data_IF_265040274258
#
_entry.id   IF_265040274258
#
_cell.length_a   1.000
_cell.length_b   1.000
_cell.length_c   1.000
_cell.angle_alpha   90.00
_cell.angle_beta   90.00
_cell.angle_gamma   90.00
#
_symmetry.space_group_name_H-M   'P 1'
#
loop_
_entity.id
_entity.type
_entity.pdbx_description
1 polymer ?
#
# COMPACT_ATOMS: atom_id res chain seq x y z
N UNK A 1 3.60 13.36 31.58
CA UNK A 1 3.20 12.00 31.01
C UNK A 1 1.71 11.38 31.38
N UNK A 2 0.77 11.11 31.22
CA UNK A 2 -0.33 10.03 31.06
C UNK A 2 -0.10 9.08 31.61
N UNK A 3 -0.89 8.75 32.45
CA UNK A 3 -0.61 6.43 32.55
C UNK A 3 -1.06 5.72 31.43
N UNK A 4 -1.82 6.29 30.63
CA UNK A 4 -1.88 5.14 29.28
C UNK A 4 -0.98 5.31 28.51
N UNK A 5 0.07 6.90 28.42
CA UNK A 5 1.09 7.22 27.70
C UNK A 5 2.03 6.35 28.33
N UNK A 6 2.13 5.85 29.64
CA UNK A 6 3.13 5.35 30.73
C UNK A 6 3.54 4.02 30.29
N UNK A 7 2.42 3.10 30.10
CA UNK A 7 1.68 2.14 29.99
C UNK A 7 2.26 1.54 28.68
N UNK A 8 1.55 2.47 27.48
CA UNK A 8 2.24 2.63 25.95
C UNK A 8 3.47 2.42 25.53
N UNK A 9 4.59 3.29 26.75
CA UNK A 9 5.87 3.07 26.49
C UNK A 9 6.35 2.12 27.14
N UNK A 10 5.82 1.46 28.10
CA UNK A 10 6.73 0.26 28.66
C UNK A 10 6.10 -0.88 27.78
N UNK A 11 5.05 -0.90 27.39
CA UNK A 11 4.75 -2.36 26.32
C UNK A 11 5.81 -1.60 24.92
N UNK A 12 6.25 -0.74 24.42
CA UNK A 12 7.04 -0.45 23.50
C UNK A 12 8.30 -0.76 23.88
N UNK A 13 9.18 -0.98 24.91
CA UNK A 13 10.06 -1.52 25.37
C UNK A 13 10.47 -2.85 25.61
N UNK A 14 8.83 -3.59 25.86
CA UNK A 14 8.67 -4.70 26.22
C UNK A 14 9.05 -5.57 24.91
N UNK A 15 8.15 -4.73 23.92
CA UNK A 15 8.39 -5.36 22.32
C UNK A 15 9.66 -5.16 21.89
N UNK A 16 10.18 -4.32 22.35
CA UNK A 16 11.65 -4.51 21.81
C UNK A 16 12.57 -5.17 21.90
N UNK A 17 12.55 -5.89 23.59
CA UNK A 17 13.20 -6.93 23.71
C UNK A 17 13.08 -8.23 23.50
N UNK A 18 11.36 -8.36 23.18
CA UNK A 18 10.64 -9.49 23.46
C UNK A 18 11.17 -10.20 21.81
N UNK A 19 10.66 -9.02 20.96
CA UNK A 19 10.31 -9.40 19.42
C UNK A 19 11.55 -9.61 18.69
N UNK A 20 11.14 -11.57 17.92
CA UNK A 20 12.13 -12.27 17.30
C UNK A 20 12.49 -11.55 15.90
N UNK A 21 11.44 -10.07 15.84
CA UNK A 21 12.29 -9.82 14.06
C UNK A 21 12.78 -8.20 14.69
N UNK A 22 13.81 -8.04 13.75
CA UNK A 22 15.18 -6.74 13.69
C UNK A 22 14.06 -5.48 13.72
N UNK A 23 13.26 -5.54 12.59
CA UNK A 23 12.50 -4.40 11.94
C UNK A 23 11.30 -4.27 13.08
N UNK A 24 10.69 -4.98 13.63
CA UNK A 24 9.73 -4.64 14.86
C UNK A 24 10.87 -4.15 16.17
N UNK A 25 11.99 -4.50 16.83
CA UNK A 25 12.60 -4.37 17.89
C UNK A 25 13.01 -2.75 17.37
N UNK A 26 13.36 -2.30 16.12
CA UNK A 26 14.00 -1.46 15.82
C UNK A 26 12.88 -0.18 15.48
N UNK A 27 11.66 -0.49 15.56
CA UNK A 27 10.38 0.41 15.32
C UNK A 27 9.75 0.99 16.30
N UNK A 28 9.75 -0.28 17.59
CA UNK A 28 9.64 -0.40 18.71
C UNK A 28 10.10 0.99 19.29
N UNK A 29 12.00 1.01 19.30
CA UNK A 29 12.84 1.32 20.30
C UNK A 29 12.40 2.88 19.51
N UNK A 30 12.56 3.03 18.05
CA UNK A 30 11.64 4.84 17.77
C UNK A 30 10.96 5.03 17.68
N UNK A 31 9.72 4.50 18.14
CA UNK A 31 8.45 5.16 18.25
C UNK A 31 8.51 5.13 20.11
N UNK A 32 9.54 5.12 21.14
CA UNK A 32 9.42 4.71 22.43
C UNK A 32 10.69 6.04 22.16
N UNK A 33 11.59 6.11 21.69
CA UNK A 33 12.35 7.41 21.70
C UNK A 33 11.31 8.61 21.37
N UNK A 34 10.75 8.40 20.46
CA UNK A 34 9.45 9.88 19.66
C UNK A 34 8.62 10.40 21.19
N UNK A 35 8.55 8.92 21.99
CA UNK A 35 7.60 9.38 22.89
C UNK A 35 8.28 10.10 24.04
N UNK A 36 9.41 9.90 24.48
CA UNK A 36 10.06 10.07 25.11
C UNK A 36 10.64 11.56 25.06
N UNK A 37 11.04 12.03 23.51
CA UNK A 37 11.12 13.53 22.95
C UNK A 37 10.02 14.34 23.19
N UNK A 38 8.54 13.94 23.02
CA UNK A 38 7.57 14.68 23.09
C UNK A 38 7.05 15.13 24.16
N UNK A 39 7.64 14.40 25.21
CA UNK A 39 7.68 14.95 26.94
C UNK A 39 9.22 15.47 27.40
N UNK A 40 10.04 15.69 26.43
CA UNK A 40 10.82 16.87 26.79
C UNK A 40 12.23 15.59 27.75
N UNK A 41 11.72 13.96 27.86
CA UNK A 41 12.30 12.91 28.86
C UNK A 41 13.30 12.22 28.24
N UNK A 42 14.61 12.06 28.47
CA UNK A 42 15.43 10.99 27.87
C UNK A 42 14.93 9.54 27.90
N UNK A 43 15.00 8.50 26.98
CA UNK A 43 14.40 7.43 26.93
C UNK A 43 14.89 6.58 28.33
N UNK A 44 15.96 6.85 28.91
CA UNK A 44 15.82 6.06 30.70
C UNK A 44 15.57 6.59 31.56
N UNK A 45 15.39 7.85 31.48
CA UNK A 45 14.06 8.99 32.72
C UNK A 45 12.56 8.04 32.14
N UNK A 46 12.37 8.28 30.96
CA UNK A 46 10.85 7.85 30.53
C UNK A 46 10.89 5.99 31.07
N UNK A 47 12.02 5.59 30.91
CA UNK A 47 11.70 3.98 31.11
C UNK A 47 11.21 4.19 33.05
N UNK A 48 11.93 4.68 33.56
CA UNK A 48 11.86 4.57 35.54
C UNK A 48 10.84 5.50 35.57
N UNK A 49 10.32 6.26 34.83
CA UNK A 49 8.69 6.98 35.16
C UNK A 49 7.90 6.04 34.70
N UNK A 50 8.30 5.11 34.14
CA UNK A 50 6.74 4.15 33.38
C UNK A 50 6.62 2.70 35.09
N UNK A 51 7.34 2.39 35.84
CA UNK A 51 7.29 1.14 36.05
C UNK A 51 6.62 1.10 37.50
N UNK A 52 6.28 1.91 37.94
CA UNK A 52 5.71 1.69 39.28
C UNK A 52 4.23 1.20 39.29
N UNK A 53 3.51 1.15 37.95
CA UNK A 53 2.01 0.93 38.38
C UNK A 53 1.99 -0.94 38.17
N UNK A 54 2.92 -1.30 37.69
CA UNK A 54 2.46 -2.89 37.73
C UNK A 54 3.26 -3.96 39.11
N UNK A 55 3.70 -3.53 39.28
CA UNK A 55 4.12 -4.26 40.54
C UNK A 55 3.28 -4.20 42.00
N UNK A 56 1.60 -3.49 41.81
CA UNK A 56 0.27 -3.40 42.13
C UNK A 56 -0.35 -3.85 41.61
N UNK A 57 -0.07 -4.49 40.64
CA UNK A 57 -1.42 -5.40 39.89
C UNK A 57 -1.30 -6.63 39.61
N UNK A 58 0.42 -7.45 40.43
CA UNK A 58 0.89 -8.60 39.88
C UNK A 58 0.81 -9.57 41.40
N UNK A 59 1.20 -8.55 42.08
CA UNK A 59 0.83 -8.95 43.75
C UNK A 59 -0.31 -8.99 44.29
N UNK A 60 -1.65 -8.13 43.55
CA UNK A 60 -2.99 -8.87 44.12
C UNK A 60 -3.66 -10.05 43.66
N UNK A 61 -3.35 -10.82 42.45
CA UNK A 61 -3.63 -12.31 41.92
C UNK A 61 -2.94 -12.91 42.73
N UNK A 62 -2.18 -13.16 43.23
CA UNK A 62 -1.59 -14.01 44.30
C UNK A 62 -2.34 -14.57 45.46
N UNK A 63 -2.91 -13.93 45.74
CA UNK A 63 -4.07 -14.14 47.03
C UNK A 63 -5.54 -14.33 47.20
N UNK A 64 -5.62 -15.50 46.32
CA UNK A 64 -6.68 -16.23 46.45
C UNK A 64 -7.27 -17.41 46.25
N UNK A 65 -6.83 -18.41 46.40
CA UNK A 65 -6.89 -19.55 46.77
C UNK A 65 -7.92 -20.52 47.31
N UNK A 66 -8.64 -20.63 47.35
CA UNK A 66 -9.76 -21.13 48.95
C UNK A 66 -9.26 -22.44 48.73
N UNK A 67 -9.37 -23.01 50.26
CA UNK A 67 -9.57 -24.62 50.03
C UNK A 67 -10.17 -25.31 49.25
N UNK A 68 -9.47 -26.68 48.68
CA UNK A 68 -9.89 -27.67 47.76
C UNK A 68 -10.94 -28.49 48.21
N UNK A 69 -12.07 -27.97 47.51
CA UNK A 69 -13.50 -28.89 47.87
C UNK A 69 -13.66 -29.23 47.03
N UNK A 70 -13.40 -30.90 46.86
CA UNK A 70 -14.12 -31.02 45.58
C UNK A 70 -13.75 -31.04 43.89
N UNK A 71 -12.58 -31.80 43.55
CA UNK A 71 -12.25 -31.87 42.35
C UNK A 71 -13.31 -32.02 40.98
N UNK A 72 -13.95 -33.07 41.43
CA UNK A 72 -15.59 -33.45 40.49
C UNK A 72 -16.31 -32.42 40.15
N UNK A 73 -16.56 -31.36 41.56
CA UNK A 73 -17.75 -30.38 41.17
C UNK A 73 -17.29 -29.41 40.48
N UNK A 74 -15.92 -28.79 40.39
CA UNK A 74 -15.46 -28.07 39.52
C UNK A 74 -15.27 -28.75 38.02
N UNK A 75 -14.19 -29.17 38.02
CA UNK A 75 -14.69 -30.07 36.73
C UNK A 75 -16.00 -30.24 35.95
N UNK A 76 -17.14 -30.87 36.85
CA UNK A 76 -18.38 -30.57 35.80
C UNK A 76 -18.69 -29.13 35.62
N UNK A 77 -18.73 -28.16 36.66
CA UNK A 77 -19.22 -26.88 36.14
C UNK A 77 -18.02 -26.45 35.02
N UNK A 78 -16.73 -26.44 34.91
CA UNK A 78 -16.09 -26.09 34.05
C UNK A 78 -16.30 -26.86 32.87
N UNK A 79 -16.74 -27.95 32.76
CA UNK A 79 -17.34 -28.60 31.19
C UNK A 79 -18.44 -28.24 30.77
N UNK A 80 -19.81 -27.86 31.96
CA UNK A 80 -20.70 -27.13 31.51
C UNK A 80 -20.76 -25.55 31.13
N UNK A 81 -19.87 -25.01 31.47
CA UNK A 81 -19.19 -23.27 31.12
C UNK A 81 -18.69 -23.96 29.76
N UNK A 82 -17.43 -24.76 29.55
CA UNK A 82 -17.27 -25.17 28.09
C UNK A 82 -18.02 -25.52 27.20
N UNK A 83 -19.75 -26.74 27.66
CA UNK A 83 -20.24 -26.90 26.60
C UNK A 83 -21.40 -25.92 26.36
N UNK A 84 -21.68 -24.51 27.14
CA UNK A 84 -22.18 -23.43 26.54
C UNK A 84 -21.48 -22.50 26.23
N UNK A 85 -19.74 -22.41 26.27
CA UNK A 85 -18.73 -21.60 25.21
C UNK A 85 -19.23 -22.03 23.62
N UNK A 86 -19.09 -23.34 23.57
CA UNK A 86 -18.78 -24.26 22.49
C UNK A 86 -20.57 -23.95 22.01
N UNK A 87 -21.80 -24.03 22.31
CA UNK A 87 -23.01 -24.13 21.51
C UNK A 87 -22.74 -22.35 21.14
N UNK A 88 -22.16 -21.23 22.35
CA UNK A 88 -22.05 -19.61 21.95
C UNK A 88 -21.57 -19.43 20.50
N UNK A 89 -20.43 -19.90 20.37
CA UNK A 89 -19.17 -19.70 19.19
C UNK A 89 -19.97 -20.72 18.23
N UNK A 90 -20.39 -22.27 18.29
CA UNK A 90 -21.55 -22.40 16.92
C UNK A 90 -22.34 -21.85 16.58
N UNK A 91 -23.25 -21.00 17.60
CA UNK A 91 -24.56 -20.12 17.06
C UNK A 91 -23.88 -18.97 15.96
N UNK A 92 -22.68 -18.40 17.00
CA UNK A 92 -22.00 -17.22 16.18
C UNK A 92 -21.52 -17.18 14.97
N UNK A 93 -20.92 -18.16 14.59
CA UNK A 93 -20.31 -18.69 13.39
C UNK A 93 -21.26 -19.12 12.37
N UNK A 94 -22.83 -19.77 12.71
CA UNK A 94 -24.20 -20.11 12.07
C UNK A 94 -24.91 -18.40 11.21
N UNK A 95 -24.48 -17.56 12.25
CA UNK A 95 -25.00 -16.07 12.60
C UNK A 95 -24.08 -15.37 10.90
N UNK A 96 -22.66 -15.25 11.12
CA UNK A 96 -21.79 -14.71 10.60
C UNK A 96 -22.07 -15.56 9.09
N UNK A 97 -21.99 -16.62 8.89
CA UNK A 97 -22.36 -17.28 7.55
C UNK A 97 -23.33 -16.70 6.73
N UNK A 98 -24.68 -16.71 7.85
CA UNK A 98 -25.86 -16.02 7.09
C UNK A 98 -25.44 -15.00 6.93
N UNK A 99 -25.35 -13.71 7.51
CA UNK A 99 -25.23 -12.67 7.17
C UNK A 99 -23.74 -11.90 5.99
N UNK A 100 -23.00 -13.29 5.95
CA UNK A 100 -22.40 -12.85 4.86
C UNK A 100 -22.88 -13.66 3.39
N UNK A 101 -23.39 -14.59 3.28
CA UNK A 101 -24.20 -15.26 2.12
C UNK A 101 -25.66 -13.82 2.16
N UNK A 102 -26.43 -13.26 3.57
CA UNK A 102 -26.75 -11.77 2.68
C UNK A 102 -26.61 -11.05 1.94
N UNK A 103 -25.24 -10.54 2.46
CA UNK A 103 -24.39 -9.35 2.17
C UNK A 103 -23.76 -9.65 0.48
N UNK A 104 -23.24 -10.90 0.16
CA UNK A 104 -23.09 -11.49 -1.27
C UNK A 104 -23.81 -11.54 -1.88
N UNK A 105 -25.61 -11.75 -1.84
CA UNK A 105 -26.78 -11.98 -1.96
C UNK A 105 -26.83 -10.13 -2.80
N UNK A 106 -26.58 -9.14 -1.69
CA UNK A 106 -27.25 -7.95 -1.75
C UNK A 106 -26.27 -7.51 -2.80
N UNK A 107 -24.71 -7.67 -3.19
CA UNK A 107 -23.79 -7.77 -3.74
C UNK A 107 -24.40 -7.72 -5.03
N UNK A 108 -24.07 -9.02 -5.38
CA UNK A 108 -24.68 -9.54 -6.32
C UNK A 108 -26.14 -9.40 -7.38
N UNK A 109 -27.41 -8.67 -6.33
CA UNK A 109 -28.42 -7.94 -6.82
C UNK A 109 -27.60 -6.93 -6.89
N UNK A 110 -27.15 -6.40 -6.82
CA UNK A 110 -26.38 -4.78 -6.83
C UNK A 110 -25.62 -4.68 -8.35
N UNK A 111 -24.83 -5.81 -8.19
CA UNK A 111 -24.29 -5.91 -9.97
C UNK A 111 -24.46 -5.98 -10.22
N UNK A 112 -26.22 -7.14 -10.61
CA UNK A 112 -26.93 -7.39 -11.86
C UNK A 112 -27.71 -5.90 -11.70
N UNK A 113 -28.02 -5.25 -11.00
CA UNK A 113 -28.06 -3.56 -11.21
C UNK A 113 -28.02 -3.12 -12.21
N UNK A 114 -25.86 -2.68 -12.44
CA UNK A 114 -25.56 -2.28 -12.95
C UNK A 114 -24.90 -0.92 -12.05
N UNK A 115 -24.74 -1.10 -10.76
CA UNK A 115 -23.77 -0.25 -9.94
C UNK A 115 -22.28 -0.01 -10.52
N UNK A 116 -21.63 -0.93 -11.38
CA UNK A 116 -20.34 -1.25 -11.96
C UNK A 116 -20.28 -0.68 -13.04
N UNK A 117 -21.39 -0.45 -13.74
CA UNK A 117 -21.47 0.01 -14.72
C UNK A 117 -20.48 1.18 -15.81
N UNK A 118 -20.49 2.34 -14.38
CA UNK A 118 -19.78 3.05 -14.17
C UNK A 118 -18.18 3.28 -14.05
N UNK A 119 -18.40 2.06 -13.42
CA UNK A 119 -16.70 1.72 -13.03
C UNK A 119 -16.24 1.01 -14.13
N UNK A 120 -16.85 0.16 -14.63
CA UNK A 120 -16.23 -0.75 -15.77
C UNK A 120 -16.00 0.51 -16.90
N UNK A 121 -16.75 1.49 -17.32
CA UNK A 121 -16.72 2.50 -18.08
C UNK A 121 -15.42 3.39 -18.02
N UNK A 122 -15.42 3.80 -17.13
CA UNK A 122 -14.05 4.37 -16.55
C UNK A 122 -12.89 3.52 -16.35
N UNK A 123 -12.72 2.30 -16.58
CA UNK A 123 -11.76 1.36 -16.34
C UNK A 123 -11.54 1.21 -18.25
N UNK A 124 -12.25 0.88 -18.77
CA UNK A 124 -12.49 0.92 -20.05
C UNK A 124 -11.55 2.45 -20.87
N UNK A 125 -12.33 3.39 -20.05
CA UNK A 125 -11.68 4.47 -20.44
C UNK A 125 -10.20 5.05 -19.90
N UNK A 126 -9.89 4.12 -18.96
CA UNK A 126 -8.23 4.32 -18.56
C UNK A 126 -7.68 3.40 -19.56
N UNK A 127 -7.68 2.23 -20.28
CA UNK A 127 -7.09 1.50 -21.05
C UNK A 127 -7.44 2.07 -22.33
N UNK A 128 -7.98 2.44 -22.48
CA UNK A 128 -8.41 3.50 -24.06
C UNK A 128 -7.23 4.94 -24.19
N UNK A 129 -7.20 5.14 -23.25
CA UNK A 129 -5.83 6.30 -22.60
C UNK A 129 -4.59 5.98 -23.02
N UNK A 130 -4.32 4.80 -22.19
CA UNK A 130 -3.50 4.22 -22.11
C UNK A 130 -2.28 3.85 -23.32
N UNK A 131 -3.47 3.56 -24.19
CA UNK A 131 -2.21 3.02 -25.89
C UNK A 131 -2.72 4.73 -26.55
N UNK A 132 -2.96 5.48 -26.20
CA UNK A 132 -3.07 7.16 -26.69
C UNK A 132 -1.88 8.17 -26.48
N UNK A 133 -0.77 7.89 -26.05
CA UNK A 133 0.48 8.14 -26.03
C UNK A 133 0.23 9.94 -26.66
N UNK A 134 0.45 10.60 -25.85
CA UNK A 134 0.22 11.88 -26.18
C UNK A 134 1.08 13.26 -27.46
N UNK A 135 0.57 13.07 -28.67
CA UNK A 135 0.80 13.26 -29.56
C UNK A 135 1.92 14.80 -29.46
N UNK A 136 3.06 14.80 -29.10
CA UNK A 136 2.96 16.86 -28.93
C UNK A 136 3.26 17.33 -30.16
N UNK A 137 2.40 18.31 -29.86
CA UNK A 137 1.84 18.63 -31.46
C UNK A 137 2.76 20.14 -31.46
N UNK A 138 3.42 20.25 -30.48
CA UNK A 138 5.26 21.55 -30.48
C UNK A 138 6.46 21.17 -31.37
N UNK A 139 6.25 19.94 -31.66
CA UNK A 139 8.09 19.40 -32.37
C UNK A 139 7.09 20.01 -33.67
N UNK A 140 8.39 20.35 -34.86
CA UNK A 140 8.16 20.68 -35.86
C UNK A 140 7.90 19.19 -36.70
N UNK A 141 6.99 19.38 -37.64
CA UNK A 141 7.22 18.46 -38.48
C UNK A 141 8.34 17.28 -39.13
N UNK A 142 8.78 16.26 -38.93
CA UNK A 142 10.39 15.76 -38.78
C UNK A 142 10.66 15.76 -40.53
N UNK A 143 9.63 15.76 -41.52
CA UNK A 143 9.40 16.01 -43.01
C UNK A 143 10.01 17.25 -43.53
N UNK A 144 9.33 17.73 -42.98
CA UNK A 144 9.66 19.79 -43.13
C UNK A 144 10.91 19.64 -42.40
N UNK A 145 11.78 19.59 -41.28
CA UNK A 145 12.84 19.59 -40.40
C UNK A 145 13.76 18.85 -41.71
N UNK A 146 13.77 17.96 -41.47
CA UNK A 146 14.86 17.00 -42.67
C UNK A 146 14.77 17.78 -44.26
N UNK A 147 13.80 18.50 -44.98
CA UNK A 147 14.14 19.33 -45.97
C UNK A 147 15.03 20.17 -45.59
N UNK A 148 15.08 21.15 -44.50
CA UNK A 148 15.87 22.45 -44.36
C UNK A 148 17.34 21.33 -44.03
N UNK A 149 17.57 20.75 -43.55
CA UNK A 149 18.75 20.28 -43.07
C UNK A 149 19.46 20.04 -44.39
N UNK A 150 18.92 19.62 -45.09
CA UNK A 150 19.05 18.58 -46.55
C UNK A 150 19.85 19.98 -47.47
N UNK A 151 18.60 20.79 -47.00
CA UNK A 151 19.22 22.65 -47.97
C UNK A 151 20.47 23.10 -47.70
N UNK A 152 20.20 23.69 -46.15
CA UNK A 152 20.71 24.49 -45.79
C UNK A 152 22.22 23.99 -45.21
N UNK A 153 22.42 22.68 -44.89
CA UNK A 153 23.71 22.07 -44.50
C UNK A 153 24.37 21.34 -45.48
N UNK A 154 25.05 20.58 -45.04
CA UNK A 154 26.29 19.44 -45.80
C UNK A 154 26.28 18.16 -45.18
N UNK A 155 25.42 17.99 -43.88
CA UNK A 155 25.74 16.77 -43.07
C UNK A 155 25.17 15.37 -43.75
N UNK A 156 25.67 14.49 -43.40
CA UNK A 156 25.83 12.75 -44.08
C UNK A 156 23.98 12.89 -43.57
N UNK A 157 23.84 11.63 -44.72
CA UNK A 157 21.98 11.70 -44.83
C UNK A 157 21.94 10.41 -42.84
N UNK A 158 22.97 10.04 -42.82
CA UNK A 158 22.67 9.11 -41.30
C UNK A 158 22.56 10.07 -40.26
N UNK A 159 22.88 11.23 -40.04
CA UNK A 159 23.21 12.18 -38.90
C UNK A 159 21.80 12.98 -39.15
N UNK A 160 21.25 13.46 -40.45
CA UNK A 160 20.04 14.02 -40.43
C UNK A 160 18.98 13.07 -40.35
N UNK A 161 19.04 11.88 -40.09
CA UNK A 161 17.80 10.85 -40.12
C UNK A 161 18.06 10.75 -38.20
N UNK A 162 19.25 10.60 -37.83
CA UNK A 162 19.08 10.57 -36.37
C UNK A 162 18.40 12.00 -36.00
N UNK A 163 19.26 13.02 -36.40
CA UNK A 163 18.17 14.41 -35.87
C UNK A 163 16.82 14.56 -36.34
N UNK A 164 16.41 13.79 -36.84
CA UNK A 164 14.62 14.00 -37.60
C UNK A 164 14.22 12.95 -36.66
N UNK A 165 14.55 11.96 -36.28
CA UNK A 165 13.69 10.59 -36.00
C UNK A 165 13.02 9.71 -36.97
N UNK A 166 14.13 9.75 -38.09
CA UNK A 166 13.73 9.39 -39.62
C UNK A 166 14.19 8.54 -40.22
N UNK A 167 14.04 7.30 -41.12
CA UNK A 167 14.55 6.44 -41.44
C UNK A 167 15.63 7.02 -42.72
N UNK A 168 16.70 6.26 -42.81
CA UNK A 168 17.68 6.66 -43.69
C UNK A 168 17.34 6.77 -45.14
N UNK A 169 16.81 5.77 -46.19
CA UNK A 169 16.17 5.70 -46.76
C UNK A 169 14.87 7.24 -47.11
N UNK A 170 14.02 7.17 -46.33
CA UNK A 170 12.76 8.21 -46.28
C UNK A 170 13.92 9.79 -46.58
N UNK A 171 14.62 9.99 -45.73
CA UNK A 171 15.70 11.41 -46.15
C UNK A 171 16.91 11.36 -47.55
N UNK A 172 17.47 10.29 -47.64
CA UNK A 172 17.41 9.95 -49.11
C UNK A 172 16.56 9.71 -50.44
N UNK A 173 15.74 9.60 -49.91
CA UNK A 173 14.65 9.87 -51.09
C UNK A 173 13.76 11.44 -51.18
N UNK A 174 14.28 11.86 -49.93
CA UNK A 174 13.69 13.03 -50.10
C UNK A 174 14.92 14.51 -50.81
N UNK A 175 15.96 13.89 -50.49
CA UNK A 175 17.16 14.51 -51.19
C UNK A 175 17.12 14.52 -52.39
N UNK A 176 16.71 13.10 -53.22
CA UNK A 176 16.55 13.08 -54.63
C UNK A 176 15.36 13.55 -55.20
N UNK A 177 13.96 13.43 -54.50
CA UNK A 177 13.09 14.51 -54.95
C UNK A 177 13.51 15.84 -55.34
N UNK A 178 14.12 16.22 -54.43
CA UNK A 178 14.69 18.00 -54.41
C UNK A 178 15.91 17.86 -55.52
N UNK A 179 16.47 16.88 -56.32
CA UNK A 179 17.33 17.38 -57.24
C UNK A 179 16.68 17.30 -58.87
N UNK A 180 15.45 16.07 -58.41
CA UNK A 180 14.70 16.27 -59.91
C UNK A 180 13.51 17.91 -60.07
N UNK A 181 13.15 18.14 -59.09
CA UNK A 181 12.56 19.50 -58.93
C UNK A 181 13.19 20.98 -59.40
N UNK A 182 14.59 20.52 -59.12
CA UNK A 182 15.78 21.69 -59.57
C UNK A 182 16.07 21.70 -61.09
N UNK A 183 15.69 20.22 -61.35
CA UNK A 183 15.90 20.23 -62.83
C UNK A 183 15.33 21.06 -64.30
N UNK A 184 13.70 21.12 -63.79
CA UNK A 184 12.37 21.39 -64.38
C UNK A 184 12.27 23.11 -64.38
N UNK A 185 12.90 24.00 -63.27
CA UNK A 185 13.37 25.13 -63.46
C UNK A 185 14.44 26.06 -63.76
N UNK A 186 15.34 24.90 -65.16
CA UNK A 186 15.98 26.07 -65.68
C UNK A 186 15.52 25.77 -67.20
#
# INVERSE_FOLDING_TARGET
>A
MTQSERDRFHNLLLMANESPFEGERRNALKAAERMAKRHGLTLEEAARTGGAAFQQFSSQQAKSRPPRESSEAETAVRERTFAKMAKFIRNAEVRARSEKARHEEALKAAYGRGLDAEERRREERKTARDFQTPKNSRRRNPIVHARVLIRETRLPISEIASICDLDVYTVAGLKLKMRCTQKDDV
#
